data_IF_689447708662
#
_entry.id   IF_689447708662
#
_cell.length_a   1.000
_cell.length_b   1.000
_cell.length_c   1.000
_cell.angle_alpha   90.00
_cell.angle_beta   90.00
_cell.angle_gamma   90.00
#
_symmetry.space_group_name_H-M   'P 1'
#
loop_
_entity.id
_entity.type
_entity.pdbx_description
1 polymer ?
#
# COMPACT_ATOMS: atom_id res chain seq x y z
N UNK A 1 -16.39 -18.20 -1.73
CA UNK A 1 -16.72 -17.08 -1.52
C UNK A 1 -15.58 -16.39 -0.29
N UNK A 2 -14.17 -15.69 -0.79
CA UNK A 2 -13.78 -14.99 0.63
C UNK A 2 -14.11 -14.16 1.27
N UNK A 3 -13.95 -14.37 2.62
CA UNK A 3 -14.69 -13.47 3.98
C UNK A 3 -14.10 -12.19 3.25
N UNK A 4 -14.76 -10.81 3.42
CA UNK A 4 -14.27 -9.72 3.71
C UNK A 4 -13.15 -9.54 4.90
N UNK A 5 -11.78 -9.60 4.13
CA UNK A 5 -10.42 -9.64 5.35
C UNK A 5 -10.85 -8.75 6.00
N UNK A 6 -11.01 -8.98 7.04
CA UNK A 6 -11.15 -8.03 8.84
C UNK A 6 -10.51 -7.10 8.92
N UNK A 7 -10.06 -5.90 9.30
CA UNK A 7 -9.64 -4.64 9.67
C UNK A 7 -8.49 -5.29 10.78
N UNK A 8 -8.26 -6.47 11.39
CA UNK A 8 -7.21 -6.64 12.46
C UNK A 8 -6.32 -7.61 11.57
N UNK A 9 -6.51 -8.49 10.42
CA UNK A 9 -5.95 -8.95 9.39
C UNK A 9 -4.99 -8.09 8.94
N UNK A 10 -5.77 -6.98 7.98
CA UNK A 10 -4.81 -5.84 7.93
C UNK A 10 -3.72 -4.82 7.75
N UNK A 11 -3.85 -4.66 9.19
CA UNK A 11 -3.27 -4.21 10.35
C UNK A 11 -2.13 -5.05 10.85
N UNK A 12 -2.30 -6.14 11.11
CA UNK A 12 -1.78 -7.47 11.38
C UNK A 12 -0.44 -7.58 9.71
N UNK A 13 -0.98 -7.63 8.70
CA UNK A 13 -0.98 -7.23 7.27
C UNK A 13 0.53 -6.21 7.18
N UNK A 14 -0.04 -4.53 7.20
CA UNK A 14 0.63 -4.05 7.69
C UNK A 14 1.41 -3.46 8.47
N UNK A 15 1.90 -4.07 9.44
CA UNK A 15 2.86 -3.93 10.37
C UNK A 15 4.69 -3.92 10.08
N UNK A 16 4.58 -4.54 8.95
CA UNK A 16 6.10 -4.15 8.25
C UNK A 16 6.14 -2.96 7.33
N UNK A 17 7.57 -2.03 8.03
CA UNK A 17 7.36 -0.56 8.18
C UNK A 17 7.20 -0.42 5.80
N UNK A 18 7.78 -1.42 5.03
CA UNK A 18 7.77 -0.96 3.66
C UNK A 18 6.37 -1.15 2.97
N UNK A 19 5.40 -1.94 4.00
CA UNK A 19 3.82 -1.83 3.15
C UNK A 19 3.41 -0.67 3.94
N UNK A 20 3.61 -0.23 5.13
CA UNK A 20 3.16 1.09 6.14
C UNK A 20 3.60 2.20 4.80
N UNK A 21 4.71 2.42 4.73
CA UNK A 21 5.77 3.52 3.89
C UNK A 21 5.02 3.66 2.65
N UNK A 22 4.81 2.63 2.09
CA UNK A 22 4.36 2.15 0.42
C UNK A 22 2.94 2.96 1.10
N UNK A 23 2.07 2.40 1.19
CA UNK A 23 0.67 3.30 1.43
C UNK A 23 0.40 4.49 2.03
N UNK A 24 1.48 5.09 2.62
CA UNK A 24 1.58 6.29 3.36
C UNK A 24 2.12 7.46 2.12
N UNK A 25 3.23 6.89 1.35
CA UNK A 25 3.50 7.65 -0.19
C UNK A 25 2.13 7.72 -1.20
N UNK A 26 1.27 6.74 -1.29
CA UNK A 26 0.13 6.66 -1.80
C UNK A 26 -1.00 7.02 -1.67
N UNK A 27 -1.60 7.07 -0.28
CA UNK A 27 -2.03 8.68 0.68
C UNK A 27 -1.70 9.77 -0.09
N UNK A 28 -0.50 10.79 -0.08
CA UNK A 28 -0.19 11.94 -1.00
C UNK A 28 -0.58 12.11 -1.74
N UNK A 29 -0.51 10.66 -2.49
CA UNK A 29 -0.37 10.86 -4.39
C UNK A 29 -0.70 10.18 -4.84
N UNK A 30 -1.45 9.48 -6.15
CA UNK A 30 -0.71 8.93 -7.01
C UNK A 30 0.80 8.45 -7.58
N UNK A 31 1.31 6.77 -7.49
CA UNK A 31 2.90 7.14 -7.73
C UNK A 31 3.34 5.91 -8.18
N UNK A 32 4.26 5.96 -9.31
CA UNK A 32 4.75 4.72 -9.73
C UNK A 32 5.57 3.91 -9.03
N UNK A 33 6.03 2.63 -8.88
CA UNK A 33 6.71 2.01 -8.10
C UNK A 33 8.21 2.13 -7.66
N UNK A 34 8.37 3.56 -8.94
CA UNK A 34 10.08 3.30 -8.83
C UNK A 34 10.25 5.19 -8.35
N UNK A 35 9.04 5.63 -8.38
CA UNK A 35 8.65 6.88 -7.11
C UNK A 35 9.00 6.35 -5.85
N UNK A 36 7.83 5.42 -5.52
CA UNK A 36 7.88 4.82 -4.33
C UNK A 36 9.53 4.39 -3.88
N UNK A 37 9.69 3.35 -4.55
CA UNK A 37 11.00 3.21 -3.93
C UNK A 37 12.48 4.02 -3.78
N UNK A 38 12.23 5.26 -4.89
CA UNK A 38 13.15 6.36 -4.44
C UNK A 38 12.40 6.77 -2.82
N UNK A 39 11.34 7.29 -2.67
CA UNK A 39 10.59 7.59 -2.05
C UNK A 39 11.06 7.56 -0.22
N UNK A 40 11.23 6.06 -0.36
CA UNK A 40 10.86 4.73 0.96
C UNK A 40 12.39 4.28 0.69
N UNK A 41 13.39 4.42 0.18
CA UNK A 41 14.72 3.77 0.30
C UNK A 41 14.92 2.61 0.22
N UNK A 42 13.83 2.01 -0.61
CA UNK A 42 13.97 0.84 -0.81
C UNK A 42 14.10 0.05 -2.07
N UNK A 43 14.15 -1.29 -2.13
CA UNK A 43 14.92 -1.29 -4.00
C UNK A 43 13.37 -1.55 -4.66
N UNK A 44 13.59 -1.27 -6.08
CA UNK A 44 12.59 -1.45 -6.91
C UNK A 44 11.52 -2.69 -6.86
N UNK A 45 12.60 -3.79 -6.90
CA UNK A 45 11.64 -5.16 -6.85
C UNK A 45 10.64 -5.76 -5.28
N UNK A 46 11.44 -5.22 -4.25
CA UNK A 46 10.62 -4.65 -3.49
C UNK A 46 9.25 -4.42 -3.17
N UNK A 47 9.53 -2.95 -3.97
CA UNK A 47 8.14 -2.27 -3.70
C UNK A 47 7.45 -2.74 -4.88
N UNK A 48 7.69 -3.07 -6.09
CA UNK A 48 6.93 -3.90 -6.51
C UNK A 48 5.96 -4.97 -6.54
N UNK A 49 6.96 -5.80 -5.24
CA UNK A 49 5.92 -7.12 -4.74
C UNK A 49 5.25 -6.69 -3.90
N UNK A 50 5.63 -5.37 -2.93
CA UNK A 50 4.84 -5.12 -2.14
C UNK A 50 3.32 -4.47 -2.58
N UNK A 51 3.54 -3.52 -3.86
CA UNK A 51 2.33 -2.90 -4.08
C UNK A 51 1.41 -4.29 -5.12
N UNK A 52 1.93 -5.67 -5.59
CA UNK A 52 1.08 -6.48 -5.43
C UNK A 52 0.53 -6.94 -4.92
N UNK A 53 1.14 -7.35 -3.51
CA UNK A 53 0.34 -7.85 -2.06
C UNK A 53 -0.91 -6.84 -1.77
N UNK A 54 -0.68 -5.54 -1.75
CA UNK A 54 -1.58 -4.56 -1.55
C UNK A 54 -2.48 -4.75 -2.40
N UNK A 55 -2.10 -4.88 -3.64
CA UNK A 55 -3.27 -4.87 -4.73
C UNK A 55 -4.15 -6.26 -4.42
N UNK A 56 -3.44 -7.09 -3.72
CA UNK A 56 -4.42 -8.20 -3.90
C UNK A 56 -5.24 -8.56 -2.98
N UNK A 57 -4.86 -7.58 -1.67
CA UNK A 57 -5.55 -7.59 -0.61
C UNK A 57 -6.82 -6.20 -0.82
N UNK A 58 -6.75 -5.51 -1.70
CA UNK A 58 -7.45 -4.50 -2.43
C UNK A 58 -7.28 -2.85 -1.78
N UNK A 59 -6.04 -2.76 -1.10
CA UNK A 59 -5.34 -1.56 -0.13
C UNK A 59 -5.31 -0.54 -1.44
N UNK A 60 -4.68 -1.25 -2.57
CA UNK A 60 -4.45 -0.52 -3.69
C UNK A 60 -5.03 -0.03 -4.92
N UNK A 61 -4.85 0.89 -6.05
CA UNK A 61 -5.69 0.41 -7.18
C UNK A 61 -4.08 0.48 -8.23
N UNK A 62 -4.36 0.12 -9.35
CA UNK A 62 -3.49 0.97 -10.48
C UNK A 62 -4.82 1.82 -11.39
N UNK A 63 -4.26 2.99 -11.39
CA UNK A 63 -5.01 4.02 -12.21
C UNK A 63 -4.60 3.85 -14.30
N UNK A 64 -3.59 3.27 -14.30
CA UNK A 64 -3.09 2.81 -16.29
C UNK A 64 -2.99 1.47 -16.08
N UNK A 65 -3.97 0.47 -15.90
CA UNK A 65 -3.75 -0.59 -16.38
C UNK A 65 -2.79 -1.22 -17.99
N UNK A 66 -3.38 -0.23 -18.42
CA UNK A 66 -3.17 -0.51 -19.84
C UNK A 66 -1.56 -0.30 -19.93
N UNK A 67 -1.15 0.44 -19.55
CA UNK A 67 0.35 0.91 -19.66
C UNK A 67 1.16 -0.08 -19.66
N UNK A 68 1.91 -0.33 -20.40
CA UNK A 68 3.17 -1.05 -20.26
C UNK A 68 4.18 -0.59 -19.73
N UNK A 69 4.72 0.05 -19.25
CA UNK A 69 5.42 0.83 -18.26
C UNK A 69 4.43 2.05 -17.62
N UNK A 70 5.26 2.43 -16.91
CA UNK A 70 4.66 3.98 -15.80
C UNK A 70 3.35 3.66 -15.57
N UNK A 71 3.16 2.34 -14.62
CA UNK A 71 2.11 2.21 -13.85
C UNK A 71 1.73 2.81 -12.88
N UNK A 72 0.74 3.53 -12.67
CA UNK A 72 0.74 4.43 -11.41
C UNK A 72 -0.55 3.92 -10.49
N UNK A 73 -0.31 3.77 -9.52
CA UNK A 73 -1.03 3.09 -8.61
C UNK A 73 -1.34 4.18 -6.95
N UNK A 74 -2.50 3.78 -6.95
CA UNK A 74 -3.61 4.71 -5.62
C UNK A 74 -3.87 4.11 -4.45
N UNK A 75 -3.95 4.51 -3.16
CA UNK A 75 -4.72 3.84 -2.38
C UNK A 75 -6.44 3.83 -2.58
N UNK A 76 -6.69 2.58 -1.99
CA UNK A 76 -7.68 2.70 -2.09
C UNK A 76 -8.41 3.33 -0.77
N UNK A 77 -9.88 3.38 -0.44
CA UNK A 77 -10.89 3.61 1.22
C UNK A 77 -10.24 2.36 2.08
N UNK A 78 -10.31 1.33 1.73
CA UNK A 78 -9.82 0.30 2.02
C UNK A 78 -8.49 0.34 2.92
N UNK A 79 -7.60 0.57 2.21
CA UNK A 79 -5.93 0.97 2.67
C UNK A 79 -5.84 2.14 3.38
N UNK A 80 -6.98 3.13 3.06
CA UNK A 80 -7.25 4.56 3.94
C UNK A 80 -7.45 3.64 5.45
N UNK A 81 -8.05 3.25 5.48
CA UNK A 81 -9.10 2.64 6.67
C UNK A 81 -7.77 2.09 7.58
N UNK A 82 -7.31 0.85 7.07
CA UNK A 82 -6.35 -0.16 7.64
C UNK A 82 -4.75 0.89 8.08
N UNK A 83 -4.57 1.57 7.12
CA UNK A 83 -3.56 2.91 7.51
C UNK A 83 -3.88 3.44 8.60
N UNK A 84 -4.69 4.34 8.62
CA UNK A 84 -5.35 4.93 9.90
C UNK A 84 -5.39 4.15 11.23
N UNK A 85 -6.08 3.44 11.22
CA UNK A 85 -6.11 2.01 12.22
C UNK A 85 -4.43 1.93 12.71
N UNK A 86 -3.87 1.39 12.05
CA UNK A 86 -2.25 1.34 12.73
C UNK A 86 -2.06 2.13 13.29
N UNK A 87 -2.22 3.49 12.46
CA UNK A 87 -1.29 4.78 13.00
C UNK A 87 -1.92 5.12 14.34
N UNK A 88 -2.92 4.62 14.60
CA UNK A 88 -3.60 5.28 16.20
C UNK A 88 -2.87 3.71 17.24
N UNK A 89 -3.30 2.61 16.63
CA UNK A 89 -1.65 1.90 17.77
C UNK A 89 -0.54 2.03 17.74
N UNK A 90 0.09 2.69 16.90
CA UNK A 90 1.37 3.16 16.80
C UNK A 90 1.81 4.58 17.75
N UNK A 91 0.65 5.36 17.75
CA UNK A 91 0.85 6.64 18.61
C UNK A 91 0.34 6.51 19.80
N UNK A 92 0.26 5.54 20.47
CA UNK A 92 -0.34 5.04 22.37
C UNK A 92 0.80 4.57 23.08
N UNK A 93 2.43 4.58 22.26
CA UNK A 93 3.05 4.62 23.11
C UNK A 93 3.90 5.68 23.65
#
# INVERSE_FOLDING_TARGET
MSDPENIWDLMSFLKTEIRTNTLRELEKSPKTPKDISKSIGKSLPQVSRTISELKHKGLVECKNPEASKNRYYQIKEKGKEALRQQEKISGEN
#
